data_IF_778973354613
#
_entry.id   IF_778973354613
#
_cell.length_a   1.000
_cell.length_b   1.000
_cell.length_c   1.000
_cell.angle_alpha   90.00
_cell.angle_beta   90.00
_cell.angle_gamma   90.00
#
_symmetry.space_group_name_H-M   'P 1'
#
loop_
_entity.id
_entity.type
_entity.pdbx_description
1 polymer ?
#
# COMPACT_ATOMS: atom_id res chain seq x y z
N UNK A 1 16.52 0.14 -6.65
CA UNK A 1 17.50 -0.06 -5.23
C UNK A 1 17.04 -1.78 -5.20
N UNK A 2 15.53 -2.59 -4.85
CA UNK A 2 15.02 -3.43 -4.39
C UNK A 2 15.13 -4.59 -5.66
N UNK A 3 15.16 -4.15 -6.69
CA UNK A 3 15.49 -4.90 -8.18
C UNK A 3 16.82 -5.56 -8.10
N UNK A 4 18.01 -5.09 -7.21
CA UNK A 4 19.57 -5.31 -7.46
C UNK A 4 19.61 -6.20 -6.30
N UNK A 5 19.09 -6.79 -5.03
CA UNK A 5 18.85 -8.01 -4.37
C UNK A 5 18.73 -9.58 -5.39
N UNK A 6 19.67 -10.57 -4.33
CA UNK A 6 19.40 -11.62 -5.35
C UNK A 6 18.51 -12.24 -5.87
N UNK A 7 17.41 -12.17 -5.03
CA UNK A 7 15.69 -12.26 -6.03
C UNK A 7 15.45 -10.93 -6.08
N UNK A 8 15.49 -10.42 -7.26
CA UNK A 8 14.11 -9.38 -7.63
C UNK A 8 12.98 -9.14 -7.30
N UNK A 9 12.77 -8.15 -6.96
CA UNK A 9 11.00 -8.57 -6.65
C UNK A 9 10.68 -7.94 -7.74
N UNK A 10 9.60 -8.77 -8.66
CA UNK A 10 8.94 -8.53 -9.74
C UNK A 10 7.43 -7.94 -9.46
N UNK A 11 7.48 -6.69 -9.03
CA UNK A 11 6.33 -5.44 -8.89
C UNK A 11 4.85 -6.54 -9.90
N UNK A 12 5.15 -6.96 -11.55
CA UNK A 12 4.38 -7.55 -12.32
C UNK A 12 3.55 -8.91 -11.72
N UNK A 13 4.37 -9.92 -11.87
CA UNK A 13 4.02 -10.89 -11.53
C UNK A 13 3.11 -10.60 -9.76
N UNK A 14 4.18 -10.24 -8.80
CA UNK A 14 3.39 -9.85 -7.85
C UNK A 14 1.61 -9.72 -7.67
N UNK A 15 1.54 -7.83 -8.24
CA UNK A 15 0.42 -7.57 -8.86
C UNK A 15 -0.44 -8.64 -9.44
N UNK A 16 -0.42 -9.55 -10.56
CA UNK A 16 -1.02 -10.53 -11.22
C UNK A 16 -1.47 -11.62 -10.51
N UNK A 17 -1.15 -11.82 -9.72
CA UNK A 17 -1.11 -13.38 -8.66
C UNK A 17 -1.96 -12.48 -7.38
N UNK A 18 -1.92 -11.39 -7.18
CA UNK A 18 -2.34 -10.80 -5.60
C UNK A 18 -3.60 -10.54 -6.34
N UNK A 19 -3.91 -9.48 -7.23
CA UNK A 19 -5.18 -8.68 -7.52
C UNK A 19 -6.35 -9.51 -7.89
N UNK A 20 -6.69 -10.63 -8.49
CA UNK A 20 -7.50 -11.52 -8.59
C UNK A 20 -8.20 -11.77 -7.11
N UNK A 21 -7.30 -12.27 -6.01
CA UNK A 21 -7.67 -12.18 -4.48
C UNK A 21 -8.91 -11.11 -3.99
N UNK A 22 -7.50 -10.02 -4.03
CA UNK A 22 -7.96 -8.35 -3.73
C UNK A 22 -9.50 -8.16 -3.57
N UNK A 23 -9.80 -8.57 -5.07
CA UNK A 23 -11.12 -7.87 -5.91
C UNK A 23 -12.10 -9.01 -5.20
N UNK A 24 -12.16 -10.11 -5.02
CA UNK A 24 -13.25 -10.56 -4.67
C UNK A 24 -13.69 -10.65 -3.06
N UNK A 25 -12.06 -9.96 -2.21
CA UNK A 25 -12.34 -9.52 -0.96
C UNK A 25 -13.33 -8.02 -0.86
N UNK A 26 -13.99 -8.31 -0.11
CA UNK A 26 -14.93 -7.31 0.77
C UNK A 26 -14.15 -5.90 1.23
N UNK A 27 -13.37 -6.33 2.14
CA UNK A 27 -11.79 -5.85 2.46
C UNK A 27 -11.07 -4.77 1.85
N UNK A 28 -11.34 -4.94 0.21
CA UNK A 28 -10.31 -4.31 -0.31
C UNK A 28 -11.28 -3.23 -1.25
N UNK A 29 -10.80 -2.30 -1.94
CA UNK A 29 -12.01 -1.46 -2.88
C UNK A 29 -11.00 -0.84 -4.05
N UNK A 30 -11.14 -1.34 -5.53
CA UNK A 30 -10.14 -0.63 -5.85
C UNK A 30 -11.08 0.02 -7.68
N UNK A 31 -10.20 0.98 -7.70
CA UNK A 31 -11.18 2.21 -8.34
C UNK A 31 -10.50 2.28 -9.63
N UNK A 32 -10.89 2.33 -10.96
CA UNK A 32 -9.54 2.77 -12.13
C UNK A 32 -10.29 3.59 -12.32
N UNK A 33 -9.39 4.56 -13.15
CA UNK A 33 -10.01 5.37 -13.95
C UNK A 33 -9.80 5.01 -15.57
N UNK A 34 -10.67 5.54 -16.34
CA UNK A 34 -10.74 5.19 -17.68
C UNK A 34 -10.69 6.30 -18.94
N UNK A 35 -10.46 6.72 -19.70
CA UNK A 35 -10.56 7.60 -20.58
C UNK A 35 -12.09 7.46 -21.00
N UNK A 36 -12.86 8.29 -21.09
CA UNK A 36 -14.57 7.65 -22.48
C UNK A 36 -14.47 7.80 -23.30
N UNK A 37 -13.53 8.84 -23.80
CA UNK A 37 -13.36 8.50 -25.57
C UNK A 37 -12.88 7.45 -25.97
N UNK A 38 -11.54 7.11 -25.39
CA UNK A 38 -10.90 6.68 -26.20
C UNK A 38 -10.88 4.85 -25.41
N UNK A 39 -11.53 4.99 -24.55
CA UNK A 39 -11.33 3.55 -23.54
C UNK A 39 -10.05 3.01 -22.70
N UNK A 40 -8.84 4.24 -23.25
CA UNK A 40 -7.55 3.93 -22.65
C UNK A 40 -7.80 3.99 -21.12
N UNK A 41 -7.05 3.15 -20.42
CA UNK A 41 -6.93 2.89 -18.71
C UNK A 41 -5.91 4.03 -18.69
N UNK A 42 -6.51 4.79 -17.70
CA UNK A 42 -5.50 5.87 -17.14
C UNK A 42 -4.77 5.62 -15.75
N UNK A 43 -5.62 4.67 -15.08
CA UNK A 43 -4.32 4.64 -13.59
C UNK A 43 -6.02 3.88 -12.94
N UNK A 44 -5.03 3.51 -10.99
CA UNK A 44 -6.31 2.98 -10.32
C UNK A 44 -5.73 3.38 -8.73
N UNK A 45 -6.58 3.15 -8.13
CA UNK A 45 -6.17 3.31 -6.67
C UNK A 45 -6.97 2.16 -5.87
N UNK A 46 -6.07 1.50 -5.10
CA UNK A 46 -6.47 0.36 -4.21
C UNK A 46 -6.72 1.05 -2.53
N UNK A 47 -7.74 0.33 -1.98
CA UNK A 47 -7.96 1.16 -0.83
C UNK A 47 -8.61 -0.51 0.22
N UNK A 48 -7.71 -0.56 1.28
CA UNK A 48 -7.46 -1.61 1.71
C UNK A 48 -8.99 -0.93 3.03
N UNK A 49 -9.38 -1.82 3.87
CA UNK A 49 -10.95 -1.18 4.98
C UNK A 49 -10.47 -2.01 5.79
N UNK A 50 -9.77 -1.46 7.26
CA UNK A 50 -9.70 -2.26 8.47
C UNK A 50 -10.72 -1.91 9.75
N UNK A 51 -10.74 -3.08 10.34
CA UNK A 51 -11.42 -2.91 11.49
C UNK A 51 -13.53 -2.72 11.37
N UNK A 52 -13.92 -2.38 10.45
CA UNK A 52 -15.05 -2.71 9.86
C UNK A 52 -15.98 -3.91 9.44
N UNK A 53 -17.03 -3.74 10.61
CA UNK A 53 -17.96 -5.37 10.61
C UNK A 53 -18.48 -4.74 9.30
N UNK A 54 -19.31 -6.08 9.10
CA UNK A 54 -19.48 -6.66 7.54
C UNK A 54 -20.65 -5.94 7.48
N UNK A 55 -21.94 -5.53 8.31
CA UNK A 55 -22.92 -4.09 8.32
C UNK A 55 -22.64 -2.75 7.98
N UNK A 56 -21.00 -2.50 9.02
CA UNK A 56 -20.94 -1.00 8.39
C UNK A 56 -19.55 -0.86 7.54
N UNK A 57 -19.45 -1.95 6.22
CA UNK A 57 -18.77 -1.90 5.64
C UNK A 57 -19.02 -1.11 4.39
N UNK A 58 -18.03 0.11 3.81
CA UNK A 58 -18.52 1.04 2.51
C UNK A 58 -18.72 0.16 1.40
N UNK A 59 -19.77 0.50 0.46
CA UNK A 59 -20.78 0.09 -0.22
C UNK A 59 -20.05 0.65 -1.23
N UNK A 60 -19.19 0.05 -2.35
CA UNK A 60 -19.19 0.82 -3.84
C UNK A 60 -20.45 0.44 -4.84
N UNK A 61 -21.03 1.11 -5.40
CA UNK A 61 -22.16 0.93 -6.53
C UNK A 61 -20.96 0.09 -7.93
N UNK A 62 -22.31 -0.82 -8.39
CA UNK A 62 -21.49 -1.63 -9.03
C UNK A 62 -20.65 -2.67 -9.05
N UNK A 63 -19.97 -2.73 -8.02
CA UNK A 63 -19.27 -3.79 -7.52
C UNK A 63 -20.39 -5.18 -6.48
N UNK A 64 -20.27 -6.34 -7.28
CA UNK A 64 -20.94 -7.74 -6.74
C UNK A 64 -20.26 -8.00 -5.63
N UNK A 65 -20.73 -7.55 -4.46
CA UNK A 65 -20.72 -7.62 -3.50
C UNK A 65 -21.02 -9.74 -3.21
N UNK A 66 -19.85 -10.54 -2.28
CA UNK A 66 -20.46 -11.74 -2.06
C UNK A 66 -21.54 -11.35 -1.26
N UNK A 67 -22.91 -12.66 -1.83
CA UNK A 67 -23.85 -12.64 -1.02
C UNK A 67 -23.75 -12.73 0.80
N UNK A 68 -24.45 -11.74 0.98
CA UNK A 68 -24.74 -11.56 2.42
C UNK A 68 -25.03 -13.52 2.82
N UNK A 69 -24.35 -14.29 3.53
CA UNK A 69 -24.95 -14.74 4.21
C UNK A 69 -26.09 -14.73 5.03
N UNK A 70 -27.17 -15.24 5.82
CA UNK A 70 -27.59 -14.85 6.42
C UNK A 70 -27.68 -15.45 8.31
N UNK A 71 -27.11 -14.72 8.91
CA UNK A 71 -27.20 -15.36 10.09
C UNK A 71 -27.89 -16.38 10.89
N UNK A 72 -27.41 -17.45 11.35
CA UNK A 72 -27.81 -18.18 12.32
C UNK A 72 -26.77 -18.64 13.28
N UNK A 73 -27.26 -18.73 14.52
CA UNK A 73 -25.93 -18.85 15.45
C UNK A 73 -25.79 -20.39 15.47
N UNK A 74 -24.38 -20.41 15.82
CA UNK A 74 -24.09 -21.17 16.89
C UNK A 74 -22.06 -21.64 16.84
N UNK A 75 -21.57 -21.26 18.06
CA UNK A 75 -20.53 -21.76 18.25
C UNK A 75 -18.80 -21.16 18.01
N UNK A 76 -18.29 -20.66 19.22
CA UNK A 76 -16.84 -20.27 19.14
C UNK A 76 -15.91 -21.03 18.24
N UNK A 77 -14.87 -20.37 17.55
CA UNK A 77 -13.85 -20.36 17.60
C UNK A 77 -13.22 -18.89 17.46
N UNK A 78 -11.99 -18.93 18.41
CA UNK A 78 -11.51 -18.00 18.33
C UNK A 78 -10.27 -18.41 16.82
N UNK A 79 -10.95 -17.41 15.68
CA UNK A 79 -9.65 -17.32 15.00
C UNK A 79 -8.72 -16.00 14.93
N UNK A 80 -7.63 -16.25 15.35
CA UNK A 80 -6.62 -15.26 15.49
C UNK A 80 -6.62 -14.95 14.00
N UNK A 81 -6.70 -13.73 13.43
CA UNK A 81 -6.56 -13.75 12.30
C UNK A 81 -5.45 -12.87 12.09
N UNK A 82 -4.16 -13.80 12.23
CA UNK A 82 -2.79 -13.45 12.07
C UNK A 82 -2.88 -13.06 10.72
N UNK A 83 -2.89 -11.81 9.63
CA UNK A 83 -2.70 -11.55 8.45
C UNK A 83 -1.14 -11.45 8.39
N UNK A 84 -0.62 -12.85 8.48
CA UNK A 84 0.92 -12.95 7.90
C UNK A 84 0.86 -12.61 6.41
N UNK A 85 1.78 -11.64 6.05
CA UNK A 85 2.36 -11.50 5.18
C UNK A 85 3.14 -12.63 4.27
N UNK A 86 2.24 -13.08 3.82
CA UNK A 86 2.94 -14.24 3.09
C UNK A 86 3.19 -13.62 1.89
N UNK A 87 4.95 -13.18 1.54
CA UNK A 87 5.89 -13.65 1.08
C UNK A 87 5.75 -14.76 0.54
N UNK A 88 6.18 -15.26 -0.40
CA UNK A 88 6.74 -16.78 -0.59
C UNK A 88 7.67 -17.26 -0.37
N UNK A 89 8.06 -17.65 0.83
CA UNK A 89 9.59 -18.22 1.71
C UNK A 89 9.46 -19.57 0.38
N UNK A 90 10.01 -19.42 -0.13
CA UNK A 90 11.06 -20.43 -1.51
C UNK A 90 11.89 -21.54 -0.69
N UNK A 91 11.24 -22.48 -0.39
CA UNK A 91 12.15 -23.63 0.54
C UNK A 91 13.03 -24.32 -0.65
N UNK A 92 13.78 -23.43 -0.53
CA UNK A 92 15.04 -24.25 -1.29
C UNK A 92 16.51 -24.20 0.01
N UNK A 93 16.23 -25.58 0.58
CA UNK A 93 17.60 -25.97 1.27
C UNK A 93 18.76 -26.26 0.20
N UNK A 94 19.84 -25.01 0.53
CA UNK A 94 21.15 -25.07 -0.02
C UNK A 94 22.15 -24.22 0.03
N UNK A 95 23.06 -23.58 0.88
CA UNK A 95 23.99 -23.08 1.38
C UNK A 95 24.24 -22.37 2.70
N UNK A 96 24.82 -21.82 3.50
CA UNK A 96 24.79 -21.16 4.38
C UNK A 96 25.25 -19.80 3.76
N UNK A 97 23.98 -18.77 3.60
CA UNK A 97 23.72 -17.84 3.42
C UNK A 97 24.34 -16.54 4.41
N UNK A 98 25.43 -15.78 3.97
CA UNK A 98 26.27 -14.69 4.62
C UNK A 98 25.75 -13.70 4.81
N UNK A 99 25.56 -13.72 6.32
CA UNK A 99 24.66 -12.63 7.51
C UNK A 99 24.71 -11.01 6.57
N UNK A 100 25.23 -10.89 5.87
CA UNK A 100 25.64 -9.31 5.12
C UNK A 100 24.97 -9.15 3.94
N UNK A 101 23.92 -9.56 3.70
CA UNK A 101 22.92 -8.86 2.03
C UNK A 101 22.54 -7.50 2.63
N UNK A 102 22.88 -6.64 1.50
CA UNK A 102 23.01 -5.12 1.90
C UNK A 102 21.28 -4.77 1.72
N UNK A 103 20.42 -5.49 0.49
CA UNK A 103 19.04 -6.01 0.30
C UNK A 103 18.27 -6.01 1.46
N UNK A 104 18.63 -7.23 1.92
CA UNK A 104 18.11 -7.76 2.90
C UNK A 104 17.88 -7.12 4.29
N UNK A 105 18.81 -6.09 4.52
CA UNK A 105 19.26 -5.23 5.84
C UNK A 105 18.19 -4.12 5.28
N UNK A 106 18.16 -3.46 3.99
CA UNK A 106 17.07 -2.31 3.73
C UNK A 106 15.35 -3.56 4.05
N UNK A 107 15.53 -3.68 3.55
CA UNK A 107 14.34 -4.92 3.47
C UNK A 107 13.60 -4.84 5.05
N UNK A 108 14.51 -5.13 5.71
CA UNK A 108 14.32 -5.40 7.02
C UNK A 108 14.23 -4.56 7.81
N UNK A 109 15.09 -3.52 7.65
CA UNK A 109 14.99 -1.89 7.92
C UNK A 109 13.62 -1.20 7.79
N UNK A 110 13.40 -1.28 6.55
CA UNK A 110 11.87 -0.91 5.91
C UNK A 110 10.53 -1.42 6.55
N UNK A 111 10.36 -2.81 6.07
CA UNK A 111 9.61 -3.78 7.07
C UNK A 111 9.36 -2.95 8.16
N UNK A 112 10.41 -3.61 9.04
CA UNK A 112 10.45 -3.46 10.82
C UNK A 112 9.90 -1.72 10.92
N UNK A 113 10.27 -0.75 10.33
CA UNK A 113 9.91 0.80 10.55
C UNK A 113 8.55 0.46 10.13
N UNK A 114 7.89 0.05 8.89
CA UNK A 114 6.40 0.16 8.60
C UNK A 114 5.24 -1.09 9.38
N UNK A 115 5.77 -1.99 10.02
CA UNK A 115 5.25 -2.94 11.25
C UNK A 115 5.42 -1.90 12.44
N UNK A 116 6.47 -1.52 12.88
CA UNK A 116 6.41 -0.20 14.12
C UNK A 116 5.29 0.56 13.70
N UNK A 117 5.36 1.03 12.67
CA UNK A 117 3.67 1.97 12.31
C UNK A 117 2.74 1.69 12.31
N UNK A 118 2.69 0.30 11.88
CA UNK A 118 1.12 -0.06 11.57
C UNK A 118 0.69 -0.26 13.33
N UNK A 119 1.42 -0.74 13.80
CA UNK A 119 1.48 -1.15 15.68
C UNK A 119 0.80 0.17 16.34
N UNK A 120 1.78 1.08 16.21
CA UNK A 120 1.32 2.35 16.43
C UNK A 120 -0.29 3.21 16.12
N UNK A 121 -0.39 3.13 14.53
CA UNK A 121 -1.36 3.69 14.09
C UNK A 121 -2.70 2.83 13.88
N UNK A 122 -2.92 1.59 14.28
CA UNK A 122 -3.66 0.47 14.23
C UNK A 122 -3.69 -0.45 15.28
N UNK A 123 -4.23 0.37 16.68
CA UNK A 123 -4.30 -0.84 17.65
C UNK A 123 -5.00 -1.40 17.29
N UNK A 124 -5.59 -2.70 18.50
CA UNK A 124 -6.78 -3.28 18.26
C UNK A 124 -8.33 -2.65 18.32
N UNK A 125 -9.12 -2.64 17.30
CA UNK A 125 -10.11 -2.54 17.25
C UNK A 125 -10.32 -1.49 16.57
N UNK A 126 -9.07 -0.68 15.76
CA UNK A 126 -9.19 0.69 15.10
C UNK A 126 -9.97 -0.10 13.44
N UNK A 127 -10.96 0.94 12.72
CA UNK A 127 -11.37 1.55 12.26
C UNK A 127 -11.00 2.08 11.19
N UNK A 128 -9.98 1.79 9.90
CA UNK A 128 -9.46 2.99 9.19
C UNK A 128 -9.40 2.57 8.12
N UNK A 129 -8.90 3.50 6.96
CA UNK A 129 -8.82 3.03 5.62
C UNK A 129 -7.34 3.03 5.27
N UNK A 130 -6.31 2.08 4.15
CA UNK A 130 -4.98 2.20 3.77
C UNK A 130 -5.10 2.61 2.14
N UNK A 131 -4.69 3.26 1.55
CA UNK A 131 -4.06 3.71 0.29
C UNK A 131 -3.12 2.31 -0.11
N UNK A 132 -3.19 1.42 -1.02
CA UNK A 132 -2.42 0.34 -0.35
C UNK A 132 -1.56 0.55 -2.19
N UNK A 133 -2.35 1.19 -3.11
CA UNK A 133 -1.56 1.54 -3.99
C UNK A 133 -2.58 2.55 -5.07
N UNK A 134 -1.77 3.31 -5.73
CA UNK A 134 -2.08 4.99 -6.83
C UNK A 134 -1.23 4.46 -7.53
N UNK A 135 -1.44 4.60 -9.04
CA UNK A 135 -0.79 4.93 -10.47
C UNK A 135 -1.25 5.48 -10.96
N UNK A 136 -1.04 6.46 -11.54
CA UNK A 136 -1.62 6.76 -13.08
C UNK A 136 -0.44 7.05 -14.05
N UNK A 137 -0.78 6.68 -15.27
CA UNK A 137 -0.23 6.82 -16.45
C UNK A 137 0.50 8.03 -16.51
N UNK A 138 1.90 7.69 -17.18
CA UNK A 138 2.14 9.39 -17.20
C UNK A 138 1.51 10.26 -18.57
N UNK A 139 0.69 9.17 -19.30
CA UNK A 139 -0.20 9.97 -20.61
C UNK A 139 -0.87 10.84 -19.70
N UNK A 140 -1.74 10.68 -19.05
CA UNK A 140 -3.22 11.03 -18.48
C UNK A 140 -2.44 12.26 -16.48
N UNK A 141 -0.71 11.83 -16.19
CA UNK A 141 -1.00 12.60 -14.98
C UNK A 141 -1.04 14.14 -15.41
N UNK A 142 -1.08 14.97 -14.34
CA UNK A 142 -1.49 16.11 -14.37
C UNK A 142 -2.57 16.83 -14.58
N UNK A 143 -3.50 15.85 -14.69
CA UNK A 143 -5.41 15.88 -15.45
C UNK A 143 -6.15 15.89 -14.03
N UNK A 144 -6.08 15.72 -12.40
CA UNK A 144 -6.59 15.63 -11.27
C UNK A 144 -6.92 13.83 -11.38
N UNK A 145 -6.81 13.31 -12.05
CA UNK A 145 -6.98 11.47 -11.64
C UNK A 145 -6.94 11.05 -10.39
N UNK A 146 -5.43 11.19 -10.12
CA UNK A 146 -5.12 10.79 -8.76
C UNK A 146 -5.92 11.12 -7.71
N UNK A 147 -5.76 12.55 -7.69
CA UNK A 147 -6.71 13.42 -6.28
C UNK A 147 -8.59 12.62 -6.84
N UNK A 148 -8.61 12.46 -8.06
CA UNK A 148 -10.26 11.85 -7.93
C UNK A 148 -10.17 10.63 -7.40
N UNK A 149 -9.63 9.43 -8.05
CA UNK A 149 -9.27 8.41 -7.18
C UNK A 149 -9.35 8.03 -5.80
N UNK A 150 -8.53 8.93 -5.16
CA UNK A 150 -8.54 9.29 -3.51
C UNK A 150 -9.86 9.76 -3.19
N UNK A 151 -10.62 10.43 -4.10
CA UNK A 151 -11.76 10.83 -3.02
C UNK A 151 -13.01 10.30 -2.61
N UNK A 152 -12.54 8.70 -3.22
CA UNK A 152 -13.73 8.19 -2.51
C UNK A 152 -13.81 7.28 -0.96
N UNK A 153 -12.08 7.27 -1.15
CA UNK A 153 -11.18 6.84 -0.12
C UNK A 153 -11.55 7.89 1.26
N UNK A 154 -11.85 9.05 1.20
CA UNK A 154 -11.15 10.03 1.73
C UNK A 154 -13.11 10.90 2.26
N UNK A 155 -14.34 10.35 1.46
CA UNK A 155 -15.31 10.76 1.37
C UNK A 155 -15.88 9.79 2.70
N UNK A 156 -15.46 8.66 2.75
CA UNK A 156 -16.21 7.80 3.30
C UNK A 156 -15.35 7.77 4.74
N UNK A 157 -13.79 8.34 5.14
CA UNK A 157 -13.18 8.75 6.10
C UNK A 157 -14.23 9.91 6.50
N UNK A 158 -14.50 11.30 5.77
CA UNK A 158 -15.31 12.17 6.34
C UNK A 158 -16.66 11.66 6.96
N UNK A 159 -17.27 10.68 6.36
CA UNK A 159 -18.80 10.85 6.60
C UNK A 159 -18.65 9.73 7.91
N UNK A 160 -17.97 8.69 8.01
CA UNK A 160 -17.48 7.90 9.18
C UNK A 160 -16.79 8.23 10.23
N UNK A 161 -15.72 9.42 10.39
CA UNK A 161 -15.28 9.93 11.50
C UNK A 161 -14.13 9.28 11.28
N UNK A 162 -13.95 8.84 10.50
CA UNK A 162 -12.61 7.50 10.84
C UNK A 162 -11.18 8.28 9.78
N UNK A 163 -9.98 7.67 9.92
CA UNK A 163 -9.05 7.91 9.29
C UNK A 163 -8.60 7.34 8.05
N UNK A 164 -7.80 7.55 7.29
CA UNK A 164 -6.98 7.06 6.75
C UNK A 164 -5.00 6.91 6.45
N UNK A 165 -4.69 5.94 6.14
CA UNK A 165 -3.18 6.27 6.26
C UNK A 165 -2.79 5.56 4.72
N UNK A 166 -1.53 5.98 4.58
CA UNK A 166 -0.63 5.54 3.45
C UNK A 166 0.88 5.62 3.83
N UNK A 167 1.79 4.53 3.50
CA UNK A 167 3.22 4.82 2.52
C UNK A 167 3.56 5.02 1.63
N UNK A 168 3.78 6.45 1.73
CA UNK A 168 4.32 6.80 0.57
C UNK A 168 5.60 6.83 -0.10
N UNK A 169 5.72 6.45 -1.54
CA UNK A 169 6.72 6.73 -1.68
C UNK A 169 7.68 8.74 -2.26
N UNK A 170 8.86 8.90 -2.11
CA UNK A 170 9.32 10.06 -2.20
C UNK A 170 8.50 10.65 -3.91
N UNK A 171 8.23 10.17 -5.13
CA UNK A 171 7.55 10.68 -6.42
C UNK A 171 6.21 11.23 -5.49
N UNK A 172 5.31 10.57 -5.22
CA UNK A 172 4.26 10.10 -4.40
C UNK A 172 3.26 11.06 -3.55
N UNK A 173 4.41 11.82 -2.77
CA UNK A 173 4.53 11.83 -1.89
C UNK A 173 2.97 13.67 -1.87
N UNK A 174 3.00 14.14 -2.43
CA UNK A 174 2.71 15.67 -2.81
C UNK A 174 1.24 15.36 -3.25
N UNK A 175 0.72 14.35 -4.40
CA UNK A 175 -0.60 13.65 -5.00
C UNK A 175 -1.63 13.53 -3.41
N UNK A 176 -0.71 13.11 -2.21
CA UNK A 176 -1.64 12.15 -1.14
C UNK A 176 -1.86 13.87 -0.35
N UNK A 177 -0.74 14.57 -0.51
CA UNK A 177 -0.92 16.19 0.40
C UNK A 177 -1.94 16.70 0.00
N UNK A 178 -1.98 17.18 -1.77
CA UNK A 178 -2.87 17.54 -2.55
C UNK A 178 -4.72 17.50 -2.14
N UNK A 179 -4.69 15.79 -1.76
CA UNK A 179 -5.54 14.90 -1.07
C UNK A 179 -5.74 15.52 0.42
N UNK A 180 -5.07 16.24 0.87
CA UNK A 180 -5.48 16.30 2.47
C UNK A 180 -4.56 15.36 3.29
N UNK A 181 -4.06 14.87 2.99
CA UNK A 181 -3.13 13.60 3.83
C UNK A 181 -1.87 14.73 4.23
N UNK A 182 -1.52 14.32 5.85
CA UNK A 182 -0.08 14.62 6.16
C UNK A 182 0.85 13.82 6.32
N UNK A 183 1.93 14.65 5.92
CA UNK A 183 2.97 13.69 6.77
C UNK A 183 2.80 13.87 8.29
N UNK A 184 3.30 12.29 8.87
CA UNK A 184 3.16 12.59 10.41
C UNK A 184 4.31 11.94 10.85
N UNK A 185 5.03 10.99 9.99
CA UNK A 185 6.34 9.88 10.15
C UNK A 185 7.31 9.82 8.88
N UNK A 186 8.72 10.17 8.84
CA UNK A 186 9.11 9.95 7.94
C UNK A 186 10.76 9.08 8.25
N UNK A 187 10.87 8.57 7.29
CA UNK A 187 11.91 7.61 7.27
C UNK A 187 13.04 7.60 6.28
N UNK A 188 13.91 8.92 6.80
CA UNK A 188 15.07 9.27 5.98
C UNK A 188 16.43 7.75 5.91
N UNK A 189 16.49 7.05 4.94
CA UNK A 189 17.70 6.39 4.77
C UNK A 189 18.81 6.54 3.55
N UNK A 190 20.23 6.25 4.19
CA UNK A 190 20.95 6.74 2.87
C UNK A 190 21.08 5.62 2.40
N UNK A 191 20.72 5.94 1.21
CA UNK A 191 20.58 4.48 0.47
C UNK A 191 22.69 3.63 -0.14
N UNK A 192 23.31 4.78 0.24
CA UNK A 192 24.36 4.26 -0.40
C UNK A 192 24.87 3.39 0.86
N UNK A 193 24.28 3.25 1.95
CA UNK A 193 24.74 2.21 2.65
C UNK A 193 24.18 0.93 2.63
N UNK A 194 23.42 0.64 1.75
CA UNK A 194 22.24 -0.37 1.53
C UNK A 194 23.09 -0.68 -0.40
N UNK A 195 23.40 -0.38 -0.53
CA UNK A 195 23.59 -0.23 -2.50
C UNK A 195 24.26 -1.54 -2.70
N UNK A 196 24.20 -2.34 -3.32
CA UNK A 196 25.39 -3.37 -3.61
C UNK A 196 26.95 -2.83 -4.73
N UNK A 197 26.39 -2.06 -5.31
CA UNK A 197 26.89 -0.97 -6.55
C UNK A 197 26.36 0.56 -6.69
N UNK A 198 27.53 0.90 -7.36
CA UNK A 198 27.56 2.43 -7.18
C UNK A 198 25.79 2.71 -8.80
N UNK A 199 25.21 3.95 -8.47
CA UNK A 199 24.06 4.12 -9.31
C UNK A 199 24.73 4.03 -10.67
N UNK A 200 23.92 3.12 -11.72
CA UNK A 200 24.48 2.98 -13.48
C UNK A 200 24.05 4.21 -13.98
N UNK A 201 24.82 4.38 -15.11
CA UNK A 201 24.89 5.61 -15.61
C UNK A 201 25.18 7.34 -14.94
N UNK A 202 25.82 7.02 -13.97
CA UNK A 202 25.76 8.56 -13.21
C UNK A 202 27.23 8.91 -12.58
N UNK A 203 28.18 8.09 -13.38
CA UNK A 203 29.77 8.58 -13.19
C UNK A 203 30.22 7.63 -11.79
N UNK A 204 31.69 7.37 -12.06
CA UNK A 204 32.34 6.90 -10.78
C UNK A 204 32.04 7.38 -9.46
N UNK A 205 31.79 8.32 -9.16
CA UNK A 205 31.34 9.48 -8.07
C UNK A 205 30.01 9.53 -7.81
N UNK A 206 29.28 8.72 -8.50
CA UNK A 206 27.68 8.83 -8.10
C UNK A 206 27.63 7.88 -6.93
N UNK A 207 25.95 8.86 -5.98
CA UNK A 207 25.58 8.04 -5.15
C UNK A 207 24.11 7.79 -5.11
N UNK A 208 23.68 6.45 -4.58
CA UNK A 208 22.44 6.78 -4.27
C UNK A 208 21.28 7.41 -3.73
N UNK A 209 22.49 8.03 -2.66
CA UNK A 209 21.93 9.29 -1.70
C UNK A 209 20.77 9.14 -1.26
N UNK A 210 20.42 9.88 -0.33
CA UNK A 210 18.85 9.60 0.70
C UNK A 210 17.88 9.55 -0.09
N UNK A 211 16.86 8.73 0.62
CA UNK A 211 15.38 8.39 0.30
C UNK A 211 14.56 8.59 1.48
N UNK A 212 13.45 9.45 1.11
CA UNK A 212 12.75 9.64 2.24
C UNK A 212 11.11 9.12 2.29
N UNK A 213 10.83 7.72 2.76
CA UNK A 213 9.72 6.85 3.03
C UNK A 213 8.60 7.77 4.22
N UNK A 214 7.51 8.38 3.75
CA UNK A 214 6.33 9.17 4.52
C UNK A 214 5.54 8.46 4.80
N UNK A 215 5.63 8.60 5.92
CA UNK A 215 3.75 8.30 6.42
C UNK A 215 3.07 9.09 6.64
N UNK A 216 1.88 8.89 5.69
CA UNK A 216 0.59 9.99 5.88
C UNK A 216 -0.25 9.84 6.36
N UNK A 217 -1.05 10.55 6.91
CA UNK A 217 -2.36 10.09 7.46
C UNK A 217 -3.59 11.25 6.59
N UNK A 218 -4.81 11.17 6.45
CA UNK A 218 -6.01 11.84 6.66
C UNK A 218 -6.57 11.75 7.70
N UNK A 219 -6.68 13.17 8.40
CA UNK A 219 -7.34 13.06 9.63
C UNK A 219 -9.05 13.44 9.24
N UNK A 220 -9.63 13.33 8.12
CA UNK A 220 -10.64 13.77 7.66
C UNK A 220 -11.12 15.58 7.41
N UNK A 221 -11.89 15.69 7.00
CA UNK A 221 -12.64 17.05 6.58
C UNK A 221 -12.79 17.38 8.24
N UNK A 222 -12.01 18.33 8.77
CA UNK A 222 -12.63 19.16 9.84
C UNK A 222 -14.14 20.06 9.57
N UNK A 223 -14.90 19.96 9.92
CA UNK A 223 -16.11 20.59 10.03
C UNK A 223 -16.44 21.87 11.14
#
# INVERSE_FOLDING_TARGET
MKALGRNPFDMKTYHTESLPQMLKSPRYVVLKAVDDETGEFAGFCQWALIGFPPDEMPVLEGRIQPPEKPTTASTQKSEKDQSEKDEPASTEQGAPEPEDDPIKRLETLTSGDLDAWQKEVMPEGTKCLIVVGLSVSPKFQRRGIGSALLRWGTSICDQKGVFAWVHSSEPAWRAYEKAGFQVIRSLDVDLDEYAPCSPPNEGPDAKWGHYVFRYMKYFGSKN
#
